data_IF_129086651231
#
_entry.id   IF_129086651231
#
_cell.length_a   1.000
_cell.length_b   1.000
_cell.length_c   1.000
_cell.angle_alpha   90.00
_cell.angle_beta   90.00
_cell.angle_gamma   90.00
#
_symmetry.space_group_name_H-M   'P 1'
#
loop_
_entity.id
_entity.type
_entity.pdbx_description
1 polymer ?
#
# COMPACT_ATOMS: atom_id res chain seq x y z
N UNK A 1 49.97 29.67 -16.91
CA UNK A 1 48.58 29.11 -16.13
C UNK A 1 48.08 30.07 -15.66
N UNK A 2 46.47 30.16 -15.53
CA UNK A 2 45.89 30.94 -15.15
C UNK A 2 45.53 30.83 -13.36
N UNK A 3 46.63 31.96 -12.61
CA UNK A 3 46.51 31.99 -11.35
C UNK A 3 44.37 31.48 -10.90
N UNK A 4 44.25 32.24 -11.38
CA UNK A 4 42.39 32.06 -10.72
C UNK A 4 41.82 30.75 -10.88
N UNK A 5 42.64 29.64 -12.24
CA UNK A 5 42.26 28.14 -12.59
C UNK A 5 43.02 27.34 -11.48
N UNK A 6 44.28 27.97 -11.39
CA UNK A 6 44.91 26.90 -10.08
C UNK A 6 44.26 27.37 -8.72
N UNK A 7 43.35 28.31 -8.12
CA UNK A 7 42.92 28.58 -7.07
C UNK A 7 41.69 27.61 -7.01
N UNK A 8 40.81 27.80 -8.38
CA UNK A 8 39.37 27.47 -8.51
C UNK A 8 39.50 25.42 -8.43
N UNK A 9 40.88 25.37 -8.90
CA UNK A 9 40.92 23.31 -8.66
C UNK A 9 41.40 22.88 -7.32
N UNK A 10 42.43 24.15 -6.68
CA UNK A 10 42.49 23.67 -5.12
C UNK A 10 41.22 23.95 -3.99
N UNK A 11 40.90 25.01 -4.47
CA UNK A 11 39.73 24.96 -3.45
C UNK A 11 38.48 23.67 -4.02
N UNK A 12 38.20 23.31 -5.49
CA UNK A 12 37.61 21.92 -5.76
C UNK A 12 38.14 20.55 -4.99
N UNK A 13 38.98 20.85 -4.86
CA UNK A 13 39.96 19.83 -4.18
C UNK A 13 39.76 19.05 -2.75
N UNK A 14 39.94 20.72 -2.21
CA UNK A 14 39.73 20.94 -0.60
C UNK A 14 38.98 19.94 -0.27
N UNK A 15 37.45 19.90 -1.26
CA UNK A 15 36.28 19.39 -0.66
C UNK A 15 36.02 17.99 -0.79
N UNK A 16 36.87 17.58 -1.26
CA UNK A 16 37.02 15.91 -2.22
C UNK A 16 37.90 15.32 -0.96
N UNK A 17 38.85 16.29 -0.18
CA UNK A 17 40.02 14.96 0.91
C UNK A 17 38.82 15.42 2.40
N UNK A 18 38.10 16.18 2.61
CA UNK A 18 37.50 16.78 3.95
C UNK A 18 36.24 16.28 3.85
N UNK A 19 35.64 15.29 2.78
CA UNK A 19 34.83 14.34 2.88
C UNK A 19 35.10 12.93 3.21
N UNK A 20 34.23 12.52 4.34
CA UNK A 20 35.20 11.11 4.73
C UNK A 20 34.62 10.17 3.77
N UNK A 21 35.51 9.44 3.60
CA UNK A 21 35.75 9.01 2.49
C UNK A 21 34.19 7.50 2.18
N UNK A 22 34.00 7.24 3.20
CA UNK A 22 32.54 6.11 3.84
C UNK A 22 31.63 7.33 3.03
N UNK A 23 31.21 6.92 1.43
CA UNK A 23 30.06 6.79 1.23
C UNK A 23 28.84 7.75 2.50
N UNK A 24 29.21 9.02 1.79
CA UNK A 24 27.71 9.88 1.93
C UNK A 24 27.08 10.10 0.88
N UNK A 25 26.29 9.23 1.04
CA UNK A 25 24.88 8.87 0.01
C UNK A 25 24.57 10.13 0.45
N UNK A 26 24.20 11.54 0.09
CA UNK A 26 23.20 12.33 0.38
C UNK A 26 22.28 11.65 -0.77
N UNK A 27 21.14 10.47 0.06
CA UNK A 27 20.15 10.02 -0.77
C UNK A 27 19.26 11.23 -0.76
N UNK A 28 18.87 11.70 -1.70
CA UNK A 28 17.84 12.37 -1.93
C UNK A 28 17.27 11.22 -1.70
N UNK A 29 15.63 12.13 -1.12
CA UNK A 29 14.25 11.31 -1.12
C UNK A 29 14.18 10.39 -1.97
N UNK A 30 13.61 8.87 -1.51
CA UNK A 30 13.00 8.25 -2.83
C UNK A 30 12.66 8.79 -3.86
N UNK A 31 13.32 8.66 -5.24
CA UNK A 31 12.60 9.08 -6.23
C UNK A 31 11.36 8.61 -6.13
N UNK A 32 9.83 9.32 -6.89
CA UNK A 32 8.94 9.30 -7.49
C UNK A 32 8.87 7.69 -7.48
N UNK A 33 7.87 6.74 -7.73
CA UNK A 33 7.75 5.34 -8.07
C UNK A 33 7.25 5.64 -9.54
N UNK A 34 8.05 5.29 -10.78
CA UNK A 34 7.54 5.16 -12.06
C UNK A 34 6.94 3.92 -12.35
N UNK A 35 7.18 2.91 -11.91
CA UNK A 35 6.68 1.52 -12.06
C UNK A 35 5.02 0.88 -11.93
N UNK A 36 4.64 -0.12 -12.89
CA UNK A 36 3.76 -0.52 -12.21
C UNK A 36 3.01 -0.82 -10.51
N UNK A 37 1.90 -0.22 -10.24
CA UNK A 37 1.71 -0.34 -9.07
C UNK A 37 0.27 -1.87 -8.91
N UNK A 38 0.95 -2.49 -7.76
CA UNK A 38 0.46 -3.86 -7.34
C UNK A 38 -0.86 -3.67 -6.74
N UNK A 39 -2.32 -3.95 -6.94
CA UNK A 39 -3.20 -4.25 -5.85
C UNK A 39 -3.31 -5.45 -5.83
N UNK A 40 -3.44 -6.20 -4.60
CA UNK A 40 -3.60 -7.90 -4.34
C UNK A 40 -5.04 -7.30 -3.54
N UNK A 41 -5.63 -8.33 -3.83
CA UNK A 41 -6.87 -8.31 -2.94
C UNK A 41 -6.87 -9.95 -2.62
N UNK A 42 -7.71 -9.87 -1.55
CA UNK A 42 -8.09 -11.07 -0.81
C UNK A 42 -9.37 -11.35 -0.06
N UNK A 43 -10.11 -12.09 -1.33
CA UNK A 43 -11.50 -12.37 -1.07
C UNK A 43 -11.66 -13.77 -0.18
N UNK A 44 -11.16 -13.52 1.24
CA UNK A 44 -11.66 -14.53 2.10
C UNK A 44 -13.03 -14.94 2.39
N UNK A 45 -13.54 -16.34 2.03
CA UNK A 45 -14.94 -16.29 2.23
C UNK A 45 -15.98 -16.12 1.26
N UNK A 46 -15.85 -14.71 0.63
CA UNK A 46 -16.32 -13.93 -0.17
C UNK A 46 -16.73 -14.38 -1.73
N UNK A 47 -16.71 -15.21 -2.27
CA UNK A 47 -16.55 -15.57 -3.81
C UNK A 47 -16.80 -17.26 -3.80
N UNK A 48 -18.05 -17.60 -4.01
CA UNK A 48 -18.17 -18.49 -4.94
C UNK A 48 -18.06 -18.89 -6.13
N UNK A 49 -16.88 -19.76 -6.92
CA UNK A 49 -17.03 -19.60 -8.54
C UNK A 49 -17.77 -19.99 -8.66
N UNK A 50 -18.73 -21.04 -8.40
CA UNK A 50 -20.20 -21.32 -9.32
C UNK A 50 -20.64 -20.32 -9.46
N UNK A 51 -20.89 -19.11 -8.38
CA UNK A 51 -21.46 -18.05 -9.23
C UNK A 51 -20.80 -17.08 -9.24
N UNK A 52 -19.75 -17.20 -9.69
CA UNK A 52 -18.26 -16.34 -10.45
C UNK A 52 -17.99 -16.88 -11.66
N UNK A 53 -17.20 -17.68 -11.61
CA UNK A 53 -15.89 -17.86 -12.48
C UNK A 53 -15.37 -19.23 -12.61
N UNK A 54 -16.16 -19.78 -12.31
CA UNK A 54 -16.33 -21.19 -12.83
C UNK A 54 -17.66 -21.58 -12.80
N UNK A 55 -18.99 -21.55 -13.21
CA UNK A 55 -19.93 -21.57 -13.83
C UNK A 55 -20.44 -23.37 -13.66
N UNK A 56 -21.19 -23.71 -13.01
CA UNK A 56 -21.54 -25.25 -13.16
C UNK A 56 -23.09 -25.26 -13.53
N UNK A 57 -23.31 -26.26 -14.64
CA UNK A 57 -24.93 -26.36 -14.41
C UNK A 57 -25.66 -27.28 -14.40
N UNK A 58 -24.73 -28.14 -13.29
CA UNK A 58 -25.52 -29.22 -12.18
C UNK A 58 -26.91 -28.53 -11.04
N UNK A 59 -27.81 -28.87 -11.05
CA UNK A 59 -28.93 -27.90 -10.57
C UNK A 59 -28.62 -28.46 -8.76
N UNK A 60 -27.96 -29.51 -8.92
CA UNK A 60 -27.40 -29.75 -7.17
C UNK A 60 -26.79 -28.94 -6.57
N UNK A 61 -25.36 -28.18 -7.56
CA UNK A 61 -24.57 -27.11 -7.18
C UNK A 61 -25.15 -25.95 -7.50
N UNK A 62 -25.41 -25.12 -8.95
CA UNK A 62 -26.34 -23.92 -8.77
C UNK A 62 -27.77 -24.23 -9.08
N UNK A 63 -28.47 -23.03 -8.76
CA UNK A 63 -30.08 -22.63 -8.46
C UNK A 63 -30.31 -21.23 -9.22
N UNK A 64 -29.24 -20.34 -9.10
CA UNK A 64 -29.07 -18.99 -9.43
C UNK A 64 -29.31 -18.65 -11.13
N UNK A 65 -28.63 -19.52 -11.61
CA UNK A 65 -28.58 -19.37 -13.57
C UNK A 65 -28.92 -20.42 -14.04
N UNK A 66 -29.43 -20.54 -15.61
CA UNK A 66 -29.69 -21.61 -15.82
C UNK A 66 -28.09 -22.00 -17.15
N UNK A 67 -27.86 -21.15 -17.70
CA UNK A 67 -26.41 -21.64 -18.25
C UNK A 67 -25.63 -20.63 -18.30
N UNK A 68 -23.96 -20.91 -18.42
CA UNK A 68 -22.92 -19.62 -18.38
C UNK A 68 -22.95 -18.60 -19.68
N UNK A 69 -22.59 -17.60 -19.11
CA UNK A 69 -22.67 -16.83 -20.16
C UNK A 69 -21.04 -16.70 -20.28
N UNK A 70 -20.26 -15.79 -21.26
CA UNK A 70 -19.10 -15.81 -21.69
C UNK A 70 -18.72 -13.76 -22.16
N UNK A 71 -17.58 -13.21 -21.59
CA UNK A 71 -16.61 -12.33 -22.22
C UNK A 71 -15.10 -12.99 -22.70
N UNK A 72 -15.34 -13.13 -23.99
CA UNK A 72 -14.10 -13.30 -24.93
C UNK A 72 -14.03 -15.47 -24.08
N UNK A 73 -12.85 -15.60 -23.65
CA UNK A 73 -12.42 -16.52 -23.22
C UNK A 73 -12.56 -17.04 -22.06
N UNK A 74 -13.30 -16.44 -21.07
CA UNK A 74 -13.91 -16.35 -19.76
C UNK A 74 -15.36 -16.75 -19.81
N UNK A 75 -15.69 -18.19 -19.38
CA UNK A 75 -17.10 -18.61 -18.75
C UNK A 75 -17.51 -17.85 -17.39
N UNK A 76 -19.16 -17.43 -17.12
CA UNK A 76 -19.08 -16.45 -16.19
C UNK A 76 -20.48 -17.00 -15.93
N UNK A 77 -20.96 -16.94 -14.61
CA UNK A 77 -22.06 -17.19 -13.71
C UNK A 77 -23.23 -16.07 -13.77
N UNK A 78 -23.97 -15.92 -14.67
CA UNK A 78 -24.80 -14.48 -15.03
C UNK A 78 -25.91 -14.23 -14.07
N UNK A 79 -25.36 -14.17 -12.39
CA UNK A 79 -26.26 -14.45 -11.79
C UNK A 79 -26.69 -12.48 -11.44
N UNK A 80 -27.84 -12.10 -11.50
CA UNK A 80 -28.38 -11.04 -11.04
C UNK A 80 -28.20 -10.46 -9.89
N UNK A 81 -28.10 -9.19 -9.96
CA UNK A 81 -28.42 -8.47 -8.01
C UNK A 81 -29.82 -8.44 -8.12
N UNK A 82 -30.35 -9.07 -6.95
CA UNK A 82 -31.70 -9.47 -6.08
C UNK A 82 -31.36 -8.54 -5.15
N UNK A 83 -31.71 -7.21 -4.96
CA UNK A 83 -32.12 -6.97 -3.75
C UNK A 83 -32.96 -7.18 -2.77
N UNK A 84 -33.73 -7.61 -2.93
CA UNK A 84 -34.78 -8.36 -1.98
C UNK A 84 -33.81 -9.37 -1.34
N UNK A 85 -33.67 -10.57 -2.59
CA UNK A 85 -32.62 -11.43 -1.83
C UNK A 85 -31.18 -10.75 -0.83
N UNK A 86 -30.69 -10.15 -1.28
CA UNK A 86 -29.53 -9.72 -0.38
C UNK A 86 -29.70 -8.58 0.59
N UNK A 87 -31.29 -8.33 0.52
CA UNK A 87 -31.64 -7.63 1.76
C UNK A 87 -31.29 -5.76 1.75
N UNK A 88 -30.79 -5.49 0.30
CA UNK A 88 -30.01 -4.33 -0.06
C UNK A 88 -30.98 -2.99 -0.11
N UNK A 89 -31.20 -2.21 0.90
CA UNK A 89 -31.52 -1.09 0.44
C UNK A 89 -31.87 -0.20 -1.03
N UNK A 90 -32.77 0.44 -1.41
CA UNK A 90 -33.03 1.10 -2.61
C UNK A 90 -31.89 1.75 -3.26
N UNK A 91 -31.26 2.52 -2.36
CA UNK A 91 -29.96 3.21 -2.83
C UNK A 91 -28.58 2.63 -3.19
N UNK A 92 -28.63 1.31 -2.84
CA UNK A 92 -27.61 0.69 -2.86
C UNK A 92 -27.14 0.48 -4.59
N UNK A 93 -28.55 0.28 -5.10
CA UNK A 93 -27.99 -0.33 -6.80
C UNK A 93 -26.91 0.77 -7.58
N UNK A 94 -26.56 2.10 -7.13
CA UNK A 94 -25.69 2.79 -8.08
C UNK A 94 -24.49 1.86 -7.94
N UNK A 95 -24.16 1.31 -6.66
CA UNK A 95 -22.74 1.32 -6.42
C UNK A 95 -22.29 -0.40 -6.78
N UNK A 96 -23.41 -1.06 -6.69
CA UNK A 96 -23.25 -2.52 -6.97
C UNK A 96 -23.01 -2.84 -9.01
N UNK A 97 -22.73 -4.11 -8.89
CA UNK A 97 -22.49 -4.41 -10.59
C UNK A 97 -22.35 -5.98 -10.86
N UNK A 98 -23.78 -6.10 -11.75
CA UNK A 98 -24.05 -7.40 -12.16
C UNK A 98 -22.82 -8.24 -12.36
N UNK A 99 -23.14 -9.43 -11.93
CA UNK A 99 -21.95 -10.51 -12.87
C UNK A 99 -21.56 -9.93 -14.25
N UNK A 100 -22.40 -9.61 -14.86
CA UNK A 100 -22.75 -9.81 -16.29
C UNK A 100 -22.12 -7.80 -16.71
N UNK A 101 -22.74 -7.50 -16.21
CA UNK A 101 -22.27 -5.99 -16.30
C UNK A 101 -20.95 -5.76 -16.01
N UNK A 102 -19.86 -6.57 -15.28
CA UNK A 102 -18.47 -6.64 -14.87
C UNK A 102 -17.91 -7.30 -16.03
N UNK A 103 -17.95 -8.39 -16.50
CA UNK A 103 -17.84 -9.14 -17.36
C UNK A 103 -17.85 -8.48 -18.64
N UNK A 104 -18.87 -8.03 -19.15
CA UNK A 104 -18.69 -7.37 -20.47
C UNK A 104 -17.36 -5.94 -20.12
N UNK A 105 -17.82 -5.27 -18.83
CA UNK A 105 -16.89 -3.63 -18.95
C UNK A 105 -15.14 -4.06 -19.16
N UNK A 106 -14.84 -5.44 -17.67
CA UNK A 106 -14.00 -5.76 -17.44
C UNK A 106 -13.06 -6.36 -18.33
N UNK A 107 -14.07 -7.92 -18.57
CA UNK A 107 -13.49 -9.40 -19.21
C UNK A 107 -12.30 -9.25 -20.06
N UNK A 108 -12.31 -8.44 -21.11
CA UNK A 108 -10.85 -7.64 -22.21
C UNK A 108 -9.84 -7.35 -21.52
N UNK A 109 -9.68 -7.52 -20.43
CA UNK A 109 -8.28 -6.65 -19.42
C UNK A 109 -8.46 -8.08 -18.52
N UNK A 110 -9.13 -8.59 -18.16
CA UNK A 110 -9.20 -9.95 -17.06
C UNK A 110 -8.68 -10.89 -17.42
N UNK A 111 -7.82 -11.85 -16.52
CA UNK A 111 -7.12 -13.64 -16.90
C UNK A 111 -7.56 -13.83 -15.31
N UNK A 112 -8.73 -15.08 -15.86
CA UNK A 112 -9.21 -15.51 -14.81
C UNK A 112 -8.69 -17.04 -14.99
N UNK A 113 -7.95 -17.55 -13.74
CA UNK A 113 -7.59 -18.84 -13.91
C UNK A 113 -8.00 -19.73 -12.43
N UNK A 114 -8.72 -20.51 -12.74
CA UNK A 114 -9.82 -21.49 -11.85
C UNK A 114 -8.47 -22.61 -11.41
N UNK A 115 -8.46 -23.09 -10.34
CA UNK A 115 -8.07 -24.37 -10.26
C UNK A 115 -6.85 -24.50 -9.68
N UNK A 116 -5.91 -23.48 -8.70
CA UNK A 116 -4.86 -23.26 -8.00
C UNK A 116 -5.08 -24.46 -6.88
N UNK A 117 -4.02 -25.33 -7.30
CA UNK A 117 -3.65 -26.21 -5.77
C UNK A 117 -2.64 -25.92 -5.01
N UNK A 118 -3.17 -25.45 -3.72
CA UNK A 118 -2.61 -24.73 -2.62
C UNK A 118 -2.00 -26.26 -1.38
N UNK A 119 -2.03 -27.53 -2.45
CA UNK A 119 -1.45 -28.15 -1.31
C UNK A 119 -2.12 -28.84 -0.88
N UNK A 120 -2.91 -28.18 0.06
CA UNK A 120 -3.61 -28.25 1.68
C UNK A 120 -5.08 -28.16 1.86
N UNK A 121 -6.09 -28.62 2.55
CA UNK A 121 -7.45 -28.26 2.60
C UNK A 121 -7.66 -26.99 4.26
N UNK A 122 -6.73 -26.99 4.70
CA UNK A 122 -6.32 -25.85 6.00
C UNK A 122 -6.50 -24.46 5.27
N UNK A 123 -7.21 -23.64 5.96
CA UNK A 123 -7.89 -22.78 5.23
C UNK A 123 -6.74 -21.52 5.14
N UNK A 124 -5.79 -21.76 6.39
CA UNK A 124 -4.73 -20.88 6.73
C UNK A 124 -3.38 -20.98 6.20
N UNK A 125 -3.24 -22.24 6.00
CA UNK A 125 -2.48 -23.52 5.16
C UNK A 125 -2.07 -22.60 3.58
N UNK A 126 -3.49 -22.74 3.15
CA UNK A 126 -3.95 -22.33 1.80
C UNK A 126 -3.78 -20.86 1.35
N UNK A 127 -3.77 -20.09 2.47
CA UNK A 127 -3.68 -18.50 2.47
C UNK A 127 -2.47 -18.32 2.46
N UNK A 128 -1.77 -18.97 2.86
CA UNK A 128 -0.30 -18.97 3.27
C UNK A 128 0.49 -19.26 1.45
N UNK A 129 -0.01 -20.59 1.16
CA UNK A 129 1.03 -21.19 0.15
C UNK A 129 0.43 -20.41 -1.14
N UNK A 130 -1.22 -19.51 -1.66
CA UNK A 130 -1.69 -18.73 -2.61
C UNK A 130 -0.70 -17.39 -2.70
N UNK A 131 -0.21 -16.56 -1.29
CA UNK A 131 0.15 -15.41 -1.39
C UNK A 131 1.79 -15.74 -0.97
N UNK A 132 2.14 -17.07 -0.22
CA UNK A 132 4.17 -17.20 -0.35
C UNK A 132 4.68 -17.81 -1.88
N UNK A 133 3.69 -18.88 -1.85
CA UNK A 133 4.57 -20.20 -2.47
C UNK A 133 4.75 -21.37 -1.67
N UNK A 134 4.46 -20.95 -0.68
CA UNK A 134 4.53 -22.07 0.53
C UNK A 134 4.05 -22.32 1.44
N UNK A 135 3.90 -24.07 1.84
CA UNK A 135 3.15 -24.12 2.91
C UNK A 135 4.02 -23.88 4.42
N UNK A 136 4.74 -23.78 4.45
CA UNK A 136 6.04 -23.12 5.64
C UNK A 136 5.67 -21.38 5.87
N UNK A 137 5.64 -21.45 7.32
CA UNK A 137 5.95 -19.92 8.20
C UNK A 137 7.07 -19.07 7.68
N UNK A 138 6.91 -17.64 7.72
CA UNK A 138 8.27 -17.12 7.35
C UNK A 138 8.57 -16.76 6.15
N UNK A 139 7.58 -16.92 5.08
CA UNK A 139 7.90 -16.74 3.64
C UNK A 139 7.25 -14.88 3.29
N UNK A 140 7.99 -14.56 3.10
CA UNK A 140 7.43 -13.16 2.51
C UNK A 140 6.39 -13.38 1.43
N UNK A 141 5.38 -12.40 1.73
CA UNK A 141 4.13 -12.08 0.62
C UNK A 141 4.81 -11.78 -0.41
N UNK A 142 3.71 -12.27 -1.78
CA UNK A 142 4.19 -11.66 -2.99
C UNK A 142 4.35 -9.95 -3.15
N UNK A 143 3.35 -9.56 -2.83
CA UNK A 143 3.29 -8.07 -2.25
C UNK A 143 4.69 -7.63 -1.84
N UNK A 144 5.03 -8.47 -0.80
CA UNK A 144 6.33 -7.87 -0.01
C UNK A 144 7.02 -8.23 -0.79
N UNK A 145 7.73 -9.12 -1.70
CA UNK A 145 8.70 -9.36 -2.74
C UNK A 145 8.88 -8.27 -3.79
N UNK A 146 7.57 -7.63 -4.40
CA UNK A 146 7.58 -6.89 -5.52
C UNK A 146 8.09 -5.54 -4.99
N UNK A 147 7.24 -5.21 -3.38
CA UNK A 147 7.71 -3.97 -3.05
C UNK A 147 9.37 -3.92 -2.58
N UNK A 148 9.87 -4.99 -1.78
CA UNK A 148 11.48 -5.15 -1.89
C UNK A 148 12.06 -4.81 -3.01
N UNK A 149 11.60 -5.36 -3.80
CA UNK A 149 12.67 -5.21 -5.24
C UNK A 149 12.27 -3.94 -6.14
N UNK A 150 11.04 -3.43 -5.89
CA UNK A 150 10.97 -2.09 -6.73
C UNK A 150 10.80 -0.88 -6.24
N UNK A 151 10.68 -1.02 -4.62
CA UNK A 151 10.59 0.22 -3.98
C UNK A 151 11.80 0.68 -2.96
N UNK A 152 12.87 0.51 -2.78
CA UNK A 152 13.91 0.35 -1.94
C UNK A 152 13.89 1.23 -1.53
N UNK A 153 13.97 1.75 0.16
CA UNK A 153 14.02 3.32 0.77
C UNK A 153 12.80 3.73 0.38
N UNK A 154 11.38 3.51 0.29
CA UNK A 154 10.12 4.39 0.45
C UNK A 154 9.37 3.63 1.69
N UNK A 155 9.43 4.89 2.37
CA UNK A 155 8.40 4.29 3.71
C UNK A 155 7.06 3.42 3.24
N UNK A 156 6.19 3.61 2.15
CA UNK A 156 4.97 3.63 1.71
C UNK A 156 5.59 2.19 0.76
N UNK A 157 6.25 1.56 0.33
CA UNK A 157 6.32 0.55 -0.87
C UNK A 157 5.48 -0.59 -0.53
N UNK A 158 5.06 -0.84 1.14
CA UNK A 158 4.17 -2.08 1.02
C UNK A 158 3.02 -1.41 1.75
N UNK A 159 1.85 -1.27 1.69
CA UNK A 159 0.43 -0.94 2.14
C UNK A 159 0.16 -2.79 2.34
N UNK A 160 -0.48 -2.48 3.62
CA UNK A 160 -1.18 -3.61 3.97
C UNK A 160 -2.59 -3.37 5.00
N UNK A 161 -3.39 -3.89 4.93
CA UNK A 161 -4.90 -3.91 4.89
C UNK A 161 -5.32 -5.38 6.21
N UNK A 162 -4.08 -6.40 5.87
CA UNK A 162 -4.41 -7.44 6.79
C UNK A 162 -4.20 -8.62 5.75
N UNK A 163 -4.75 -9.78 5.77
CA UNK A 163 -4.46 -11.15 5.46
C UNK A 163 -3.41 -11.38 5.63
N UNK A 164 -2.98 -11.81 4.72
CA UNK A 164 -1.41 -12.34 4.45
C UNK A 164 -0.44 -11.91 4.33
N UNK A 165 0.47 -10.98 5.27
CA UNK A 165 1.18 -9.78 4.74
C UNK A 165 2.53 -9.83 5.37
N UNK A 166 3.36 -10.96 5.53
CA UNK A 166 4.60 -11.36 6.16
C UNK A 166 5.63 -10.77 5.12
N UNK A 167 6.43 -9.71 5.57
CA UNK A 167 7.65 -9.65 4.86
C UNK A 167 8.56 -9.96 4.98
N UNK A 168 8.88 -11.28 5.95
CA UNK A 168 10.47 -11.61 6.49
C UNK A 168 11.64 -10.48 6.87
N UNK A 169 11.07 -9.20 7.09
CA UNK A 169 12.40 -8.12 6.67
C UNK A 169 12.41 -7.50 5.71
N UNK A 170 11.93 -8.43 4.39
CA UNK A 170 12.82 -7.78 3.15
C UNK A 170 12.01 -6.40 2.94
N UNK A 171 10.80 -5.62 3.63
CA UNK A 171 10.21 -4.34 3.31
C UNK A 171 9.39 -3.59 4.71
N UNK A 172 9.30 -2.81 5.11
CA UNK A 172 8.68 -2.68 6.30
C UNK A 172 7.12 -2.02 5.67
N UNK A 173 6.40 -2.92 6.62
CA UNK A 173 4.18 -3.05 6.39
C UNK A 173 3.75 -2.12 6.88
N UNK A 174 3.27 -1.00 6.08
CA UNK A 174 2.64 0.18 6.45
C UNK A 174 1.30 -0.28 6.74
N UNK A 175 0.41 -0.28 7.66
CA UNK A 175 -0.74 -1.17 8.16
C UNK A 175 -1.76 0.49 8.11
N UNK A 176 -2.51 0.12 6.94
CA UNK A 176 -3.16 1.50 6.35
C UNK A 176 -5.13 0.51 6.87
N UNK A 177 -5.24 0.03 7.83
CA UNK A 177 -6.59 0.09 8.34
C UNK A 177 -7.41 1.29 8.66
N UNK A 178 -6.55 2.23 9.14
CA UNK A 178 -7.44 3.82 9.42
C UNK A 178 -7.07 4.76 8.90
N UNK A 179 -8.02 5.63 8.03
CA UNK A 179 -7.93 6.76 8.05
C UNK A 179 -7.25 8.01 8.50
N UNK A 180 -7.78 8.08 9.72
CA UNK A 180 -7.52 8.70 10.89
C UNK A 180 -6.12 8.59 12.15
N UNK A 181 -6.21 7.94 11.89
CA UNK A 181 -4.59 6.93 12.43
C UNK A 181 -3.20 7.86 11.27
N UNK A 182 -3.80 7.29 9.95
CA UNK A 182 -2.40 7.63 8.62
C UNK A 182 -2.66 9.37 8.82
N UNK A 183 -4.03 10.10 8.72
CA UNK A 183 -3.60 11.36 9.00
C UNK A 183 -3.21 11.91 10.26
N UNK A 184 -2.85 11.35 11.33
CA UNK A 184 -2.36 11.80 12.37
C UNK A 184 -0.90 11.48 12.16
N UNK A 185 -0.34 10.56 11.52
CA UNK A 185 0.80 10.53 11.37
C UNK A 185 1.74 11.51 10.20
N UNK A 186 0.58 11.45 9.35
CA UNK A 186 1.42 12.64 7.86
C UNK A 186 1.52 13.98 9.03
N UNK A 187 0.24 14.36 9.57
CA UNK A 187 0.10 15.48 10.64
C UNK A 187 0.27 16.12 11.79
N UNK A 188 1.51 15.25 12.65
CA UNK A 188 1.44 15.28 14.02
C UNK A 188 1.46 16.03 14.61
N UNK A 189 1.84 17.28 14.39
CA UNK A 189 1.43 18.76 14.81
C UNK A 189 -0.15 19.75 14.43
N UNK A 190 -1.12 18.38 14.09
CA UNK A 190 -2.18 19.47 13.92
C UNK A 190 -3.22 18.26 15.09
N UNK A 191 -3.93 19.33 15.78
CA UNK A 191 -4.89 18.97 16.85
C UNK A 191 -5.48 17.54 16.12
N UNK A 192 -6.45 18.12 15.23
CA UNK A 192 -7.45 17.34 13.95
C UNK A 192 -7.37 17.37 12.80
N UNK A 193 -6.59 16.70 12.03
CA UNK A 193 -6.10 16.68 10.60
C UNK A 193 -6.78 16.20 9.57
N UNK A 194 -8.08 15.99 9.59
CA UNK A 194 -9.40 16.04 9.06
C UNK A 194 -10.31 17.21 8.98
N UNK A 195 -9.75 18.25 10.01
CA UNK A 195 -10.75 19.57 10.05
C UNK A 195 -9.81 20.67 9.37
N UNK A 196 -10.49 21.31 8.54
CA UNK A 196 -10.22 22.70 7.69
C UNK A 196 -9.09 23.53 8.39
N UNK A 197 -9.47 24.00 9.37
CA UNK A 197 -9.06 25.03 10.05
C UNK A 197 -8.45 24.80 12.04
N UNK A 198 -8.04 23.24 11.77
CA UNK A 198 -7.39 22.70 12.74
C UNK A 198 -6.31 23.03 13.47
N UNK A 199 -6.38 23.70 14.42
CA UNK A 199 -4.77 24.44 15.23
C UNK A 199 -4.11 23.42 15.36
N UNK A 200 -2.46 23.97 15.96
CA UNK A 200 -1.66 22.79 16.09
C UNK A 200 -1.48 22.67 17.37
N UNK A 201 -0.85 21.59 17.87
CA UNK A 201 -0.32 21.20 19.39
C UNK A 201 0.64 21.85 19.88
N UNK A 202 1.68 22.66 19.39
CA UNK A 202 2.36 23.76 19.26
C UNK A 202 2.61 24.63 18.69
N UNK A 203 3.00 26.00 18.83
CA UNK A 203 3.18 27.28 17.40
C UNK A 203 4.58 26.54 16.81
N UNK A 204 4.46 26.77 15.60
CA UNK A 204 5.46 26.85 14.71
C UNK A 204 6.89 26.74 15.06
N UNK A 205 7.32 27.70 15.56
CA UNK A 205 8.26 28.17 16.25
C UNK A 205 9.11 27.38 17.68
N UNK A 206 8.14 26.38 18.16
CA UNK A 206 8.52 25.25 18.80
C UNK A 206 8.85 24.28 18.41
N UNK A 207 7.68 24.04 17.45
CA UNK A 207 7.68 22.58 16.32
C UNK A 207 9.47 22.92 16.06
N UNK A 208 9.86 23.36 15.24
CA UNK A 208 11.20 24.09 14.44
C UNK A 208 12.51 23.71 15.55
N UNK A 209 12.19 23.78 16.93
CA UNK A 209 13.16 24.04 17.66
C UNK A 209 13.30 22.28 18.12
N UNK A 210 11.98 21.68 18.18
CA UNK A 210 11.98 20.11 18.24
C UNK A 210 12.40 19.26 17.58
N UNK A 211 12.65 19.91 16.26
CA UNK A 211 13.31 19.12 15.00
C UNK A 211 14.63 19.61 15.02
N UNK A 212 14.85 20.56 14.67
CA UNK A 212 16.26 20.99 15.60
C UNK A 212 17.01 20.04 16.52
N UNK A 213 16.27 19.97 17.54
CA UNK A 213 16.77 18.96 19.00
C UNK A 213 17.11 17.56 18.26
N UNK A 214 16.26 17.38 17.89
CA UNK A 214 16.08 15.75 17.28
C UNK A 214 17.48 15.52 16.34
N UNK A 215 17.63 16.69 15.18
CA UNK A 215 18.52 16.27 13.96
C UNK A 215 19.91 16.40 14.74
N UNK A 216 20.22 17.74 15.75
CA UNK A 216 21.42 17.43 16.39
C UNK A 216 21.34 16.35 17.30
N UNK A 217 20.60 15.58 17.90
CA UNK A 217 20.55 14.34 18.66
C UNK A 217 20.76 13.08 17.67
N UNK A 218 20.23 12.97 16.27
CA UNK A 218 20.71 12.04 16.03
C UNK A 218 21.75 12.15 15.19
N UNK A 219 22.63 13.41 14.92
CA UNK A 219 23.96 13.44 14.48
C UNK A 219 24.98 13.22 15.01
N UNK A 220 24.55 13.66 16.63
CA UNK A 220 25.79 12.50 17.67
C UNK A 220 25.56 11.61 17.38
N UNK A 221 24.29 10.99 17.58
CA UNK A 221 24.25 9.01 17.75
C UNK A 221 25.22 8.54 16.38
N UNK A 222 24.85 8.91 15.18
CA UNK A 222 25.47 8.76 14.03
C UNK A 222 26.86 8.44 13.77
N UNK A 223 27.65 10.12 14.34
CA UNK A 223 28.67 9.89 14.85
C UNK A 223 29.59 9.03 16.09
N UNK A 224 28.79 9.10 17.14
CA UNK A 224 28.84 7.61 18.14
C UNK A 224 29.00 6.38 17.38
N UNK A 225 27.96 6.02 16.52
CA UNK A 225 28.40 4.97 15.87
C UNK A 225 29.16 3.79 15.10
N UNK A 226 29.86 2.83 15.52
CA UNK A 226 31.34 2.36 14.69
C UNK A 226 30.73 1.02 14.32
N UNK A 227 29.71 0.35 14.55
CA UNK A 227 29.05 -1.00 13.93
C UNK A 227 28.59 -0.69 12.78
N UNK A 228 28.79 -1.71 11.75
CA UNK A 228 27.81 -1.35 10.36
C UNK A 228 26.66 -1.62 10.47
N UNK A 229 26.03 -2.25 11.39
CA UNK A 229 24.58 -2.12 11.20
C UNK A 229 24.39 -1.69 11.96
N UNK A 230 24.51 -0.87 13.12
CA UNK A 230 24.17 0.22 13.98
C UNK A 230 24.51 1.42 13.36
N UNK A 231 25.07 1.80 12.32
CA UNK A 231 25.18 2.82 10.76
C UNK A 231 24.39 2.79 10.34
N UNK A 232 23.88 1.68 9.92
CA UNK A 232 22.73 1.28 8.43
C UNK A 232 21.55 1.46 9.50
N UNK A 233 21.17 1.32 10.73
CA UNK A 233 20.37 1.47 11.12
C UNK A 233 19.47 2.93 11.61
N UNK A 234 20.73 3.91 12.16
CA UNK A 234 21.10 4.89 12.19
C UNK A 234 20.89 6.12 10.71
N UNK A 235 20.90 5.36 9.76
CA UNK A 235 20.98 5.88 8.43
C UNK A 235 19.52 5.64 8.54
N UNK A 236 18.69 4.49 7.97
CA UNK A 236 17.55 4.14 8.12
C UNK A 236 16.55 5.16 8.39
N UNK A 237 16.60 5.24 10.12
CA UNK A 237 16.00 6.12 10.62
C UNK A 237 16.36 7.72 10.59
N UNK A 238 17.42 7.76 10.11
CA UNK A 238 17.52 9.49 9.80
C UNK A 238 16.23 9.51 8.00
N UNK A 239 16.48 8.68 7.14
CA UNK A 239 16.17 8.72 6.19
C UNK A 239 14.44 8.82 6.24
N UNK A 240 13.67 7.37 6.91
CA UNK A 240 12.85 7.71 7.42
C UNK A 240 12.03 9.34 8.36
N UNK A 241 12.66 9.67 8.73
CA UNK A 241 12.61 10.99 9.27
C UNK A 241 13.01 12.06 8.20
N UNK A 242 13.51 12.27 7.50
CA UNK A 242 13.65 12.91 6.41
C UNK A 242 12.08 12.72 5.50
N UNK A 243 11.56 11.70 5.05
CA UNK A 243 10.60 11.14 4.27
C UNK A 243 9.52 11.62 4.98
N UNK A 244 8.80 12.31 5.96
CA UNK A 244 7.48 13.22 6.69
C UNK A 244 7.49 14.03 5.31
N UNK A 245 8.06 14.47 4.28
CA UNK A 245 7.84 15.08 3.30
C UNK A 245 7.36 14.37 2.27
N UNK A 246 7.36 13.18 2.17
CA UNK A 246 6.60 12.02 1.83
C UNK A 246 5.03 11.97 1.54
N UNK A 247 5.15 12.07 3.06
CA UNK A 247 3.82 11.95 3.99
C UNK A 247 3.14 12.66 3.65
N UNK A 248 3.39 14.10 3.68
CA UNK A 248 2.86 15.29 3.38
C UNK A 248 2.04 15.48 2.33
N UNK A 249 2.94 14.86 1.02
CA UNK A 249 2.32 14.66 -0.29
C UNK A 249 1.22 13.80 -0.23
N UNK A 250 0.84 13.03 0.74
CA UNK A 250 -0.58 12.33 0.19
C UNK A 250 -1.94 13.46 0.39
N UNK A 251 -2.07 13.22 -0.56
CA UNK A 251 -3.53 14.04 -0.98
C UNK A 251 -4.90 13.09 -0.06
N UNK A 252 -5.00 13.09 0.83
CA UNK A 252 -6.44 12.59 1.49
C UNK A 252 -7.06 13.15 0.94
N UNK A 253 -8.67 11.87 0.56
CA UNK A 253 -9.83 12.39 0.37
C UNK A 253 -10.35 13.11 1.46
N UNK A 254 -11.47 13.93 1.24
CA UNK A 254 -11.87 15.07 1.96
C UNK A 254 -12.77 13.91 3.47
N UNK A 255 -13.17 13.32 2.62
CA UNK A 255 -14.14 12.35 3.54
C UNK A 255 -14.26 10.84 2.71
N UNK A 256 -14.30 9.84 3.37
CA UNK A 256 -14.40 8.09 2.87
C UNK A 256 -15.54 8.04 2.47
N UNK A 257 -15.36 7.12 1.56
CA UNK A 257 -16.61 6.49 1.10
C UNK A 257 -17.78 6.08 1.53
N UNK A 258 -18.83 6.13 1.97
CA UNK A 258 -19.60 6.34 2.95
C UNK A 258 -21.15 5.37 2.04
N UNK A 259 -20.75 4.17 2.27
CA UNK A 259 -21.80 3.38 1.40
C UNK A 259 -23.65 3.27 2.33
N UNK A 260 -24.68 3.32 1.99
CA UNK A 260 -25.62 3.10 2.42
C UNK A 260 -26.32 1.44 3.04
N UNK A 261 -26.47 2.39 4.11
CA UNK A 261 -27.60 0.53 4.33
C UNK A 261 -26.40 -0.47 4.78
N UNK A 262 -27.35 -1.57 5.33
CA UNK A 262 -26.70 -2.34 6.75
C UNK A 262 -25.90 -3.54 6.20
N UNK A 263 -25.75 -4.10 5.41
CA UNK A 263 -25.27 -5.19 4.28
C UNK A 263 -24.06 -4.77 3.04
N UNK A 264 -23.54 -3.27 3.24
CA UNK A 264 -22.68 -3.13 2.33
C UNK A 264 -20.91 -2.78 3.31
N UNK A 265 -20.82 -2.92 4.19
CA UNK A 265 -20.03 -2.43 5.45
C UNK A 265 -18.65 -2.91 5.09
N UNK A 266 -18.95 -4.48 4.34
CA UNK A 266 -17.70 -4.65 3.58
C UNK A 266 -17.14 -4.40 2.66
N UNK A 267 -17.69 -3.80 1.63
CA UNK A 267 -18.01 -3.32 0.52
C UNK A 267 -17.09 -2.22 0.65
N UNK A 268 -17.73 -1.21 1.75
CA UNK A 268 -17.31 0.35 1.88
C UNK A 268 -15.98 -0.08 2.59
N UNK A 269 -15.81 -1.13 3.48
CA UNK A 269 -14.09 -0.92 4.06
C UNK A 269 -13.02 -1.10 2.72
N UNK A 270 -13.28 -1.97 1.21
CA UNK A 270 -12.82 -2.09 0.51
C UNK A 270 -12.68 -0.91 -0.35
N UNK A 271 -13.89 -0.12 -0.63
CA UNK A 271 -13.94 1.14 -0.81
C UNK A 271 -12.64 2.06 -0.74
N UNK A 272 -12.92 2.07 1.02
CA UNK A 272 -12.29 2.87 1.66
C UNK A 272 -11.01 2.79 1.68
N UNK A 273 -10.66 2.04 1.30
CA UNK A 273 -9.30 1.22 1.25
C UNK A 273 -8.16 1.44 -0.26
N UNK A 274 -9.07 1.25 -0.96
CA UNK A 274 -8.94 1.53 -2.69
C UNK A 274 -8.90 3.03 -2.56
N UNK A 275 -9.10 4.00 -2.22
CA UNK A 275 -9.26 5.53 -1.85
C UNK A 275 -7.95 5.46 -1.29
N UNK A 276 -7.41 4.63 -0.58
CA UNK A 276 -5.96 5.20 0.26
C UNK A 276 -5.45 4.58 -0.76
N UNK A 277 -5.49 3.47 -0.95
CA UNK A 277 -4.21 3.13 -2.18
C UNK A 277 -3.71 4.42 -3.24
N UNK A 278 -4.95 4.64 -4.11
CA UNK A 278 -5.11 5.67 -4.89
C UNK A 278 -4.13 6.69 -4.76
N UNK A 279 -4.32 7.42 -3.37
CA UNK A 279 -3.88 8.47 -2.63
C UNK A 279 -2.09 8.28 -2.92
N UNK A 280 -1.85 6.96 -2.09
CA UNK A 280 -0.50 7.03 -1.86
C UNK A 280 0.17 6.75 -3.79
N UNK A 281 -0.63 6.15 -4.61
CA UNK A 281 -0.06 5.97 -5.63
C UNK A 281 0.24 7.08 -6.67
N UNK A 282 -0.78 8.33 -6.34
CA UNK A 282 -1.06 9.49 -6.63
C UNK A 282 0.36 10.43 -5.93
N UNK A 283 0.53 10.23 -4.91
CA UNK A 283 1.52 11.10 -4.16
C UNK A 283 3.01 10.42 -4.53
N UNK A 284 2.74 9.24 -5.39
CA UNK A 284 4.33 8.35 -6.07
C UNK A 284 5.33 7.66 -4.69
N UNK A 285 4.38 7.66 -3.77
CA UNK A 285 4.79 7.01 -2.36
C UNK A 285 4.35 5.64 -2.42
#
# INVERSE_FOLDING_TARGET
MKRRTFFKLAAASGLAVAAPLGIRRALAGAAPYEGPYFILIHAAGGWDPVYLCDPKTNPALNRLYGAPASAGSIAYAPVPIDPVALNLPAEAGPYLMSNQAFFEKHGPRLTVVNGIDTSTNNHDGGTRALWSGRLEEGYPSFGALAAATRSTGNSLAYISSGGYDQTNGLVPVTRMSDLGALQNVAFPDILYPGEADSGRFLPAAAMDRIRKAQDDRLGVLQGGQRLPRGQAAMNELFLARGDDEALAKLVFPADLIELPGYQLSDLQNLMQQSQLALAAFQAQV
#
